data_IF_220325843282
#
_entry.id   IF_220325843282
#
_cell.length_a   1.000
_cell.length_b   1.000
_cell.length_c   1.000
_cell.angle_alpha   90.00
_cell.angle_beta   90.00
_cell.angle_gamma   90.00
#
_symmetry.space_group_name_H-M   'P 1'
#
loop_
_entity.id
_entity.type
_entity.pdbx_description
1 polymer ?
#
# COMPACT_ATOMS: atom_id res chain seq x y z
N UNK A 1 -15.48 20.22 -34.96
CA UNK A 1 -15.89 18.57 -34.65
C UNK A 1 -14.86 18.05 -34.22
N UNK A 2 -13.50 18.14 -35.35
CA UNK A 2 -12.23 17.41 -34.82
C UNK A 2 -11.43 17.77 -33.12
N UNK A 3 -11.58 19.36 -33.21
CA UNK A 3 -10.66 19.84 -32.07
C UNK A 3 -11.71 19.90 -30.94
N UNK A 4 -12.57 19.70 -30.74
CA UNK A 4 -13.83 19.27 -29.57
C UNK A 4 -13.64 18.01 -29.53
N UNK A 5 -13.35 16.89 -30.26
CA UNK A 5 -13.43 15.78 -29.71
C UNK A 5 -11.85 15.61 -29.46
N UNK A 6 -10.24 15.81 -29.58
CA UNK A 6 -8.95 16.36 -29.35
C UNK A 6 -9.53 16.26 -27.96
N UNK A 7 -9.94 17.66 -27.68
CA UNK A 7 -9.73 18.53 -26.38
C UNK A 7 -10.60 17.92 -25.42
N UNK A 8 -11.44 16.62 -25.85
CA UNK A 8 -12.56 15.65 -24.52
C UNK A 8 -11.29 14.29 -24.34
N UNK A 9 -10.67 14.03 -25.20
CA UNK A 9 -9.97 12.61 -25.55
C UNK A 9 -8.44 13.34 -24.66
N UNK A 10 -7.48 14.98 -24.85
CA UNK A 10 -6.68 15.19 -23.98
C UNK A 10 -6.79 15.68 -22.79
N UNK A 11 -8.17 16.50 -22.38
CA UNK A 11 -8.05 17.32 -21.06
C UNK A 11 -8.18 16.54 -19.93
N UNK A 12 -8.88 14.58 -20.17
CA UNK A 12 -8.52 13.85 -18.48
C UNK A 12 -7.35 13.74 -18.20
N UNK A 13 -6.22 13.19 -19.61
CA UNK A 13 -4.76 12.90 -19.59
C UNK A 13 -4.01 14.14 -18.92
N UNK A 14 -4.00 15.77 -19.10
CA UNK A 14 -3.27 16.58 -19.02
C UNK A 14 -3.85 16.59 -17.54
N UNK A 15 -5.03 16.51 -17.09
CA UNK A 15 -5.84 17.31 -15.72
C UNK A 15 -5.07 15.78 -14.83
N UNK A 16 -5.52 14.47 -15.03
CA UNK A 16 -4.65 13.11 -14.30
C UNK A 16 -3.19 13.41 -13.83
N UNK A 17 -2.40 14.02 -15.19
CA UNK A 17 -1.12 14.07 -15.17
C UNK A 17 -0.62 15.33 -14.38
N UNK A 18 -1.10 15.86 -14.48
CA UNK A 18 -0.82 17.10 -13.07
C UNK A 18 -1.42 16.99 -12.06
N UNK A 19 -2.50 16.50 -11.76
CA UNK A 19 -3.01 16.19 -10.01
C UNK A 19 -1.78 14.84 -9.80
N UNK A 20 -1.28 14.18 -10.33
CA UNK A 20 -0.17 13.20 -10.20
C UNK A 20 1.09 13.95 -9.92
N UNK A 21 1.28 15.01 -10.59
CA UNK A 21 2.78 15.67 -10.26
C UNK A 21 2.27 16.64 -9.39
N UNK A 22 1.60 17.01 -8.77
CA UNK A 22 1.35 17.86 -7.66
C UNK A 22 0.40 17.17 -6.33
N UNK A 23 0.96 15.26 -6.28
CA UNK A 23 0.76 15.01 -5.38
C UNK A 23 1.75 14.62 -4.45
N UNK A 24 1.58 14.68 -2.98
CA UNK A 24 2.35 14.41 -1.76
C UNK A 24 2.22 13.18 -1.20
N UNK A 25 3.24 12.08 -1.08
CA UNK A 25 3.38 10.88 -0.38
C UNK A 25 3.05 11.49 1.42
N UNK A 26 2.32 10.77 1.72
CA UNK A 26 1.63 10.79 3.03
C UNK A 26 3.18 10.71 4.35
N UNK A 27 2.94 11.81 5.35
CA UNK A 27 3.99 11.98 5.89
C UNK A 27 4.38 10.83 6.91
N UNK A 28 3.52 10.00 7.26
CA UNK A 28 3.26 8.40 8.10
C UNK A 28 3.42 7.60 7.47
N UNK A 29 4.32 7.40 6.26
CA UNK A 29 4.98 6.24 5.80
C UNK A 29 5.98 5.45 6.70
N UNK A 30 5.63 4.19 6.90
CA UNK A 30 6.57 3.62 7.55
C UNK A 30 6.20 3.62 9.39
N UNK A 31 7.25 3.33 10.29
CA UNK A 31 6.88 3.08 11.32
C UNK A 31 7.50 4.50 12.47
N UNK A 32 6.60 5.18 12.95
CA UNK A 32 7.19 6.11 13.82
C UNK A 32 7.35 5.76 14.99
N UNK A 33 8.26 6.61 15.37
CA UNK A 33 8.78 6.25 17.07
C UNK A 33 8.36 5.06 17.48
N UNK A 34 9.16 3.92 16.42
CA UNK A 34 9.10 2.43 16.26
C UNK A 34 7.39 1.76 16.09
N UNK A 35 6.08 1.96 16.15
CA UNK A 35 5.50 2.03 16.12
C UNK A 35 4.79 2.27 14.51
N UNK A 36 4.10 1.56 14.10
CA UNK A 36 2.61 2.16 12.67
C UNK A 36 1.68 2.27 12.99
N UNK A 37 1.38 3.75 12.23
CA UNK A 37 0.29 4.61 12.36
C UNK A 37 -0.85 3.32 12.62
N UNK A 38 -1.92 3.84 13.47
CA UNK A 38 -3.42 3.43 13.61
C UNK A 38 -4.00 2.73 12.81
N UNK A 39 -4.55 1.45 11.94
CA UNK A 39 -5.72 1.56 11.02
C UNK A 39 -6.99 2.62 11.73
N UNK A 40 -7.15 3.25 9.80
CA UNK A 40 -8.46 3.42 10.17
C UNK A 40 -9.71 3.01 9.47
N UNK A 41 -10.82 3.31 10.10
CA UNK A 41 -12.10 2.59 10.17
C UNK A 41 -12.23 1.76 8.44
N UNK A 42 -11.35 1.80 7.83
CA UNK A 42 -11.51 1.03 6.40
C UNK A 42 -11.34 -0.43 6.50
N UNK A 43 -12.42 -1.55 6.51
CA UNK A 43 -12.92 -2.58 6.75
C UNK A 43 -11.54 -3.56 6.22
N UNK A 44 -10.90 -3.01 5.58
CA UNK A 44 -9.44 -3.94 4.22
C UNK A 44 -8.39 -3.47 5.62
N UNK A 45 -8.51 -2.63 6.18
CA UNK A 45 -7.17 -2.13 7.27
C UNK A 45 -6.78 -3.20 7.87
N UNK A 46 -5.55 -3.56 8.02
CA UNK A 46 -5.27 -4.67 9.35
C UNK A 46 -3.88 -4.32 9.76
N UNK A 47 -3.15 -4.58 11.21
CA UNK A 47 -2.13 -4.41 11.82
C UNK A 47 -2.19 -5.23 12.83
N UNK A 48 -0.61 -6.12 12.96
CA UNK A 48 -0.38 -6.67 14.57
C UNK A 48 0.43 -5.73 15.28
N UNK A 49 -0.15 -4.47 15.50
CA UNK A 49 0.10 -3.44 16.25
C UNK A 49 -1.07 -2.24 16.82
N UNK A 50 -2.13 -3.15 16.27
CA UNK A 50 -3.71 -2.22 16.35
C UNK A 50 -4.01 -2.62 17.97
N UNK A 51 -5.14 -1.74 18.19
CA UNK A 51 -5.24 -2.05 19.83
C UNK A 51 -6.99 -2.30 19.77
N UNK A 52 -7.47 -2.78 18.66
CA UNK A 52 -8.76 -2.94 18.69
C UNK A 52 -9.02 -4.01 17.95
N UNK A 53 -9.89 -5.24 17.99
CA UNK A 53 -9.96 -6.69 17.27
C UNK A 53 -10.40 -6.48 16.05
N UNK A 54 -11.25 -5.71 15.43
CA UNK A 54 -11.83 -5.77 14.36
C UNK A 54 -10.29 -4.95 12.92
N UNK A 55 -9.51 -4.69 13.14
CA UNK A 55 -7.61 -4.16 12.82
C UNK A 55 -6.96 -5.21 13.34
N UNK A 56 -6.96 -5.54 13.99
CA UNK A 56 -5.95 -6.31 14.37
C UNK A 56 -5.82 -7.99 13.81
N UNK A 57 -4.36 -8.38 13.19
CA UNK A 57 -4.10 -9.52 13.24
C UNK A 57 -2.67 -9.82 13.27
N UNK A 58 -2.80 -11.43 13.85
CA UNK A 58 -1.41 -11.99 14.57
C UNK A 58 -0.41 -11.76 13.62
N UNK A 59 1.06 -11.26 14.53
CA UNK A 59 1.87 -11.18 13.32
C UNK A 59 2.83 -12.33 12.98
N UNK A 60 2.75 -12.51 11.51
CA UNK A 60 3.53 -14.18 11.26
C UNK A 60 4.88 -14.13 11.77
N UNK A 61 4.97 -15.42 12.67
CA UNK A 61 6.33 -16.08 13.66
C UNK A 61 7.02 -16.13 12.44
N UNK A 62 8.34 -15.83 12.52
CA UNK A 62 9.29 -16.64 12.37
C UNK A 62 10.33 -17.39 12.87
N UNK A 63 9.84 -19.02 12.78
CA UNK A 63 10.85 -20.16 13.30
C UNK A 63 12.09 -19.32 13.68
N UNK A 64 12.54 -20.35 14.65
CA UNK A 64 14.54 -20.14 14.93
C UNK A 64 15.20 -20.45 14.26
N UNK A 65 15.17 -21.59 13.97
CA UNK A 65 15.21 -22.17 12.58
C UNK A 65 15.76 -21.32 11.16
N UNK A 66 14.75 -20.30 11.02
CA UNK A 66 14.48 -19.86 9.43
C UNK A 66 15.60 -19.61 9.17
N UNK A 67 16.55 -19.86 8.37
CA UNK A 67 17.57 -19.27 7.25
C UNK A 67 17.62 -18.29 6.49
N UNK A 68 17.73 -16.45 6.64
CA UNK A 68 17.32 -15.89 6.04
C UNK A 68 15.97 -15.74 5.68
N UNK A 69 15.55 -15.56 6.52
CA UNK A 69 13.59 -15.20 7.07
C UNK A 69 12.61 -14.56 5.75
N UNK A 70 13.44 -13.78 5.40
CA UNK A 70 12.99 -12.65 4.38
C UNK A 70 13.25 -12.70 2.89
N UNK A 71 14.16 -13.43 2.52
CA UNK A 71 14.62 -13.98 1.38
C UNK A 71 13.28 -14.80 0.76
N UNK A 72 13.48 -16.35 2.19
CA UNK A 72 12.34 -17.16 1.96
C UNK A 72 11.02 -16.75 1.56
N UNK A 73 10.07 -15.71 2.84
CA UNK A 73 9.28 -14.89 2.33
C UNK A 73 9.16 -14.12 0.67
N UNK A 74 10.28 -13.78 0.43
CA UNK A 74 9.81 -13.28 -1.10
C UNK A 74 9.69 -14.23 -1.85
N UNK A 75 10.26 -15.13 -1.86
CA UNK A 75 10.68 -17.02 -2.98
C UNK A 75 9.07 -17.12 -3.07
N UNK A 76 8.30 -16.47 -0.92
CA UNK A 76 6.85 -17.35 -1.69
C UNK A 76 6.03 -16.25 -1.86
N UNK A 77 6.17 -14.93 -1.66
CA UNK A 77 5.21 -13.98 -2.27
C UNK A 77 5.52 -14.00 -3.74
N UNK A 78 6.59 -13.98 -4.10
CA UNK A 78 6.54 -14.18 -5.88
C UNK A 78 6.21 -15.15 -6.35
N UNK A 79 5.74 -15.98 -5.85
CA UNK A 79 4.95 -17.55 -6.39
C UNK A 79 3.24 -17.24 -6.58
N UNK A 80 2.75 -16.25 -5.30
CA UNK A 80 1.66 -15.87 -5.39
C UNK A 80 0.92 -15.00 -6.80
N UNK A 81 -0.07 -15.90 -7.10
CA UNK A 81 -0.90 -14.67 -8.16
C UNK A 81 -1.33 -13.46 -8.03
N UNK A 82 -0.24 -12.60 -8.91
CA UNK A 82 -0.34 -10.77 -8.72
C UNK A 82 1.06 -10.66 -8.12
N UNK A 83 1.42 -11.50 -7.97
CA UNK A 83 2.42 -10.75 -7.38
C UNK A 83 3.84 -10.30 -8.39
#
# INVERSE_FOLDING_TARGET
MIYIFMGILLTPVVVLGFLSFTAKPPHNIGPNNGRLSDCPKSPNCVCSQASDDLHFIEAIVIPENCEEPLKRMREIVSKMPGA
#
